data_IF_881801047008
#
_entry.id   IF_881801047008
#
_cell.length_a   1.000
_cell.length_b   1.000
_cell.length_c   1.000
_cell.angle_alpha   90.00
_cell.angle_beta   90.00
_cell.angle_gamma   90.00
#
_symmetry.space_group_name_H-M   'P 1'
#
loop_
_entity.id
_entity.type
_entity.pdbx_description
1 polymer ?
#
# COMPACT_ATOMS: atom_id res chain seq x y z
N UNK A 1 -21.98 -5.66 -7.60
CA UNK A 1 -22.25 -6.87 -6.11
C UNK A 1 -20.56 -7.21 -6.69
N UNK A 2 -19.77 -7.12 -5.49
CA UNK A 2 -18.82 -7.91 -5.51
C UNK A 2 -18.74 -9.82 -5.11
N UNK A 3 -18.20 -10.39 -5.92
CA UNK A 3 -18.58 -11.79 -5.47
C UNK A 3 -18.49 -12.45 -4.73
N UNK A 4 -19.06 -13.59 -3.98
CA UNK A 4 -18.49 -14.45 -3.01
C UNK A 4 -16.89 -14.88 -2.79
N UNK A 5 -16.54 -15.20 -4.06
CA UNK A 5 -15.20 -15.84 -3.86
C UNK A 5 -14.38 -14.68 -4.59
N UNK A 6 -14.16 -13.15 -4.74
CA UNK A 6 -13.75 -12.50 -4.85
C UNK A 6 -13.51 -11.83 -3.08
N UNK A 7 -14.95 -11.38 -2.25
CA UNK A 7 -14.61 -11.42 -0.67
C UNK A 7 -14.26 -12.26 -0.37
N UNK A 8 -13.83 -13.81 -0.23
CA UNK A 8 -12.83 -14.41 0.01
C UNK A 8 -11.57 -14.39 -0.06
N UNK A 9 -11.45 -14.29 -1.53
CA UNK A 9 -9.81 -13.54 -1.39
C UNK A 9 -9.40 -12.29 -0.95
N UNK A 10 -9.60 -11.40 -0.65
CA UNK A 10 -9.84 -9.65 -0.38
C UNK A 10 -9.80 -10.80 1.31
N UNK A 11 -10.21 -11.48 2.02
CA UNK A 11 -10.54 -11.70 3.38
C UNK A 11 -8.97 -12.79 3.57
N UNK A 12 -8.80 -13.38 3.00
CA UNK A 12 -7.84 -14.48 2.87
C UNK A 12 -6.50 -14.01 3.06
N UNK A 13 -6.07 -12.73 2.85
CA UNK A 13 -4.73 -12.07 2.53
C UNK A 13 -4.97 -10.58 2.32
N UNK A 14 -4.47 -9.73 3.10
CA UNK A 14 -3.85 -7.79 2.39
C UNK A 14 -3.86 -8.27 1.08
N UNK A 15 -2.58 -8.80 0.34
CA UNK A 15 -2.02 -8.69 -0.63
C UNK A 15 -3.09 -9.26 -1.73
N UNK A 16 -3.94 -10.44 -1.46
CA UNK A 16 -5.16 -10.58 -2.18
C UNK A 16 -6.15 -9.82 -2.58
N UNK A 17 -6.07 -8.55 -1.51
CA UNK A 17 -6.80 -7.38 -1.24
C UNK A 17 -6.30 -6.16 -2.19
N UNK A 18 -5.20 -5.77 -2.27
CA UNK A 18 -4.30 -4.71 -2.83
C UNK A 18 -4.05 -5.07 -3.90
N UNK A 19 -3.50 -6.04 -4.61
CA UNK A 19 -3.35 -6.69 -5.79
C UNK A 19 -4.79 -6.68 -6.68
N UNK A 20 -5.73 -6.27 -6.23
CA UNK A 20 -7.25 -6.86 -6.73
C UNK A 20 -7.41 -5.16 -7.12
N UNK A 21 -7.63 -4.24 -8.18
CA UNK A 21 -8.18 -3.14 -8.16
C UNK A 21 -9.09 -2.57 -7.63
N UNK A 22 -9.97 -3.60 -7.23
CA UNK A 22 -11.76 -3.22 -7.05
C UNK A 22 -11.09 -3.38 -5.51
N UNK A 23 -10.57 -4.58 -5.09
CA UNK A 23 -10.00 -4.72 -3.38
C UNK A 23 -9.61 -3.06 -3.07
N UNK A 24 -8.23 -3.11 -3.75
CA UNK A 24 -7.79 -1.65 -3.37
C UNK A 24 -8.75 -0.43 -2.87
N UNK A 25 -9.64 -0.33 -3.99
CA UNK A 25 -10.47 0.95 -4.29
C UNK A 25 -11.55 0.72 -3.23
N UNK A 26 -12.22 -0.19 -2.77
CA UNK A 26 -13.21 -0.92 -1.42
C UNK A 26 -12.56 -0.49 -0.24
N UNK A 27 -11.55 -1.02 -0.18
CA UNK A 27 -10.82 -0.47 1.24
C UNK A 27 -10.49 0.70 1.20
N UNK A 28 -9.99 1.37 0.20
CA UNK A 28 -9.57 3.29 0.43
C UNK A 28 -10.78 3.95 0.71
N UNK A 29 -12.08 3.46 -0.02
CA UNK A 29 -13.73 3.93 0.67
C UNK A 29 -14.08 3.37 2.14
N UNK A 30 -13.73 2.47 2.31
CA UNK A 30 -14.05 1.91 3.74
C UNK A 30 -13.21 2.62 5.23
N UNK A 31 -12.02 3.17 4.33
CA UNK A 31 -10.97 3.93 5.48
C UNK A 31 -11.35 5.56 5.22
N UNK A 32 -11.95 5.74 4.00
CA UNK A 32 -11.74 7.56 3.98
C UNK A 32 -12.86 8.10 5.16
N UNK A 33 -13.95 7.69 5.50
CA UNK A 33 -14.73 8.00 6.40
C UNK A 33 -14.90 7.54 7.82
N UNK A 34 -13.07 6.78 8.29
CA UNK A 34 -13.04 6.55 9.44
C UNK A 34 -11.77 7.60 10.21
N UNK A 35 -12.03 8.36 11.22
CA UNK A 35 -11.23 8.72 12.25
C UNK A 35 -9.63 7.97 12.39
N UNK A 36 -8.51 8.58 11.90
CA UNK A 36 -7.46 8.06 12.64
C UNK A 36 -6.98 6.88 11.05
N UNK A 37 -7.49 6.72 10.12
CA UNK A 37 -7.27 6.18 8.83
C UNK A 37 -6.27 6.34 7.96
N UNK A 38 -5.75 7.86 8.27
CA UNK A 38 -4.64 8.62 7.65
C UNK A 38 -3.76 7.75 7.47
N UNK A 39 -3.04 6.97 8.54
CA UNK A 39 -1.89 5.99 8.26
C UNK A 39 -1.85 4.94 7.25
N UNK A 40 -2.86 4.65 7.50
CA UNK A 40 -3.65 3.36 6.71
C UNK A 40 -3.66 3.64 5.03
N UNK A 41 -4.24 5.01 4.95
CA UNK A 41 -4.11 5.49 3.89
C UNK A 41 -2.70 5.80 3.28
N UNK A 42 -1.97 6.54 3.46
CA UNK A 42 -0.47 6.30 3.45
C UNK A 42 0.29 5.62 2.63
N UNK A 43 -0.09 4.33 3.70
CA UNK A 43 0.46 2.71 3.07
C UNK A 43 -0.20 2.32 2.13
N UNK A 44 -1.42 2.57 1.93
CA UNK A 44 -2.03 2.05 0.50
C UNK A 44 -2.06 2.98 -0.82
N UNK A 45 -1.36 4.52 -0.45
CA UNK A 45 -1.03 5.27 -1.44
C UNK A 45 0.62 4.98 -2.15
N UNK A 46 1.41 4.10 -0.80
CA UNK A 46 2.78 4.10 -0.81
C UNK A 46 2.49 2.79 -1.95
N UNK A 47 1.93 2.09 -1.04
CA UNK A 47 1.62 0.33 -1.97
C UNK A 47 1.53 0.54 -3.48
N UNK A 48 0.32 1.27 -4.19
CA UNK A 48 -0.14 1.80 -5.21
C UNK A 48 1.33 2.38 -6.29
N UNK A 49 1.70 3.39 -5.38
CA UNK A 49 2.77 4.27 -6.34
C UNK A 49 4.01 3.34 -6.18
N UNK A 50 4.29 2.37 -5.30
CA UNK A 50 5.28 1.20 -5.84
C UNK A 50 5.21 0.11 -6.79
N UNK A 51 3.80 -0.48 -6.61
CA UNK A 51 3.40 -1.52 -8.04
C UNK A 51 3.71 -0.60 -9.41
N UNK A 52 3.21 0.83 -9.25
CA UNK A 52 3.67 1.66 -10.41
C UNK A 52 4.83 1.55 -10.81
N UNK A 53 5.57 2.03 -9.97
CA UNK A 53 7.45 2.08 -9.84
C UNK A 53 7.46 0.83 -10.88
N UNK A 54 7.65 -0.13 -10.35
CA UNK A 54 7.59 -1.80 -10.81
C UNK A 54 7.74 -1.71 -12.19
N UNK A 55 6.61 -1.24 -12.88
CA UNK A 55 5.88 -1.74 -14.12
C UNK A 55 6.76 -0.89 -15.05
N UNK A 56 7.69 0.72 -14.38
CA UNK A 56 8.50 1.29 -15.46
C UNK A 56 9.53 0.42 -16.07
N UNK A 57 10.14 0.65 -17.12
CA UNK A 57 10.77 -0.40 -18.25
C UNK A 57 12.01 0.90 -18.20
N UNK A 58 12.14 2.26 -18.15
CA UNK A 58 13.21 3.24 -18.37
C UNK A 58 13.87 3.54 -16.83
N UNK A 59 15.30 3.56 -17.06
CA UNK A 59 16.28 3.81 -15.94
C UNK A 59 15.81 5.23 -15.26
N UNK A 60 16.00 6.06 -16.16
CA UNK A 60 15.73 7.52 -15.49
C UNK A 60 14.53 7.99 -14.65
N UNK A 61 13.65 7.36 -15.50
CA UNK A 61 12.24 7.18 -14.95
C UNK A 61 11.52 6.25 -13.89
N UNK A 62 12.59 5.15 -13.69
CA UNK A 62 13.21 4.52 -12.34
C UNK A 62 13.99 5.05 -11.55
N UNK A 63 14.65 5.68 -11.48
CA UNK A 63 15.24 6.52 -10.38
C UNK A 63 14.33 8.12 -10.12
N UNK A 64 14.51 8.30 -11.01
CA UNK A 64 13.13 9.54 -10.87
C UNK A 64 11.82 9.19 -9.77
N UNK A 65 11.36 8.03 -10.21
CA UNK A 65 10.27 7.74 -9.40
C UNK A 65 10.74 6.99 -8.34
N UNK A 66 11.32 6.38 -7.61
CA UNK A 66 12.17 5.81 -6.63
C UNK A 66 12.48 7.21 -5.32
N UNK A 67 13.56 8.02 -6.17
CA UNK A 67 13.52 9.44 -5.40
C UNK A 67 12.13 9.97 -5.02
N UNK A 68 10.85 9.99 -5.86
CA UNK A 68 9.42 10.52 -5.07
C UNK A 68 9.31 9.90 -4.14
N UNK A 69 9.48 8.07 -4.49
CA UNK A 69 8.30 7.65 -3.50
C UNK A 69 9.37 7.63 -1.89
N UNK A 70 10.48 7.81 -2.00
CA UNK A 70 11.53 7.65 -0.96
C UNK A 70 11.11 8.91 -0.42
N UNK A 71 11.33 10.15 -1.05
CA UNK A 71 10.77 11.55 -0.74
C UNK A 71 9.20 11.90 0.01
N UNK A 72 8.57 11.34 -0.46
CA UNK A 72 6.93 11.55 -0.05
C UNK A 72 6.53 10.42 0.98
N UNK A 73 7.42 9.45 0.99
CA UNK A 73 6.64 8.32 2.34
C UNK A 73 7.77 7.83 3.69
N UNK A 74 8.55 7.68 3.12
CA UNK A 74 9.93 7.49 3.66
C UNK A 74 11.09 8.00 4.71
N UNK A 75 11.32 9.43 3.49
CA UNK A 75 11.88 10.18 4.19
C UNK A 75 11.71 11.14 5.59
N UNK A 76 13.02 11.36 6.23
CA UNK A 76 12.11 12.05 7.83
C UNK A 76 11.72 13.39 7.98
N UNK A 77 11.33 13.53 7.21
CA UNK A 77 10.48 14.98 6.44
C UNK A 77 9.41 14.27 6.07
N UNK A 78 8.68 13.64 5.40
CA UNK A 78 8.18 12.92 4.29
C UNK A 78 6.58 13.83 4.66
N UNK A 79 6.11 14.31 3.78
CA UNK A 79 4.28 14.69 3.52
C UNK A 79 3.86 13.42 4.39
N UNK A 80 3.81 12.46 3.64
CA UNK A 80 2.86 10.84 3.97
C UNK A 80 3.85 10.32 4.75
N UNK A 81 4.60 10.49 5.98
CA UNK A 81 5.41 10.16 6.06
C UNK A 81 5.01 8.13 6.84
N UNK A 82 5.24 7.67 6.20
CA UNK A 82 5.26 5.69 6.77
C UNK A 82 6.51 5.33 7.42
N UNK A 83 7.65 6.22 7.69
CA UNK A 83 9.11 5.37 8.05
C UNK A 83 8.94 4.39 9.13
N UNK A 84 8.19 4.38 9.72
CA UNK A 84 8.10 3.70 11.40
C UNK A 84 7.95 2.13 10.68
N UNK A 85 6.79 1.92 9.70
CA UNK A 85 6.21 1.27 9.03
C UNK A 85 7.34 0.59 8.28
N UNK A 86 7.70 1.16 6.94
CA UNK A 86 8.64 0.94 6.47
C UNK A 86 9.92 0.26 7.03
N UNK A 87 9.92 0.52 8.19
CA UNK A 87 10.99 -0.17 9.02
C UNK A 87 12.43 0.59 9.00
N UNK A 88 13.40 -0.16 9.65
CA UNK A 88 14.87 0.89 9.74
C UNK A 88 15.40 0.66 8.13
N UNK A 89 15.04 0.42 7.25
CA UNK A 89 15.32 0.23 5.67
C UNK A 89 15.56 1.79 5.33
N UNK A 90 14.95 2.60 5.82
CA UNK A 90 14.90 4.08 4.95
C UNK A 90 16.01 4.88 4.86
N UNK A 91 16.94 4.90 5.68
CA UNK A 91 18.45 5.22 5.41
C UNK A 91 19.39 4.30 4.56
N UNK A 92 18.97 2.85 4.54
CA UNK A 92 19.85 2.17 3.80
C UNK A 92 19.54 2.29 2.26
N UNK A 93 18.28 3.11 2.04
CA UNK A 93 17.63 3.28 1.08
C UNK A 93 18.11 3.99 0.59
N UNK A 94 18.08 5.34 0.96
CA UNK A 94 19.12 7.08 0.87
C UNK A 94 20.04 6.93 0.30
N UNK A 95 20.72 5.86 1.04
CA UNK A 95 22.34 5.91 0.76
C UNK A 95 22.27 5.06 -0.64
N UNK A 96 21.62 4.06 -0.82
CA UNK A 96 21.36 3.13 -2.36
C UNK A 96 21.17 4.07 -3.30
N UNK A 97 20.12 5.39 -3.05
CA UNK A 97 19.59 6.01 -4.13
C UNK A 97 20.86 7.18 -4.41
N UNK A 98 21.67 7.79 -3.52
CA UNK A 98 22.33 8.82 -3.45
C UNK A 98 23.81 8.11 -4.04
N UNK A 99 24.23 7.09 -4.31
CA UNK A 99 25.61 6.28 -4.70
C UNK A 99 25.05 6.53 -6.34
N UNK A 100 23.76 6.54 -6.75
CA UNK A 100 23.34 6.21 -8.50
C UNK A 100 24.23 4.92 -9.49
N UNK A 101 24.85 4.10 -8.45
CA UNK A 101 25.41 2.60 -8.60
C UNK A 101 24.17 1.64 -9.04
N UNK A 102 22.80 2.27 -9.12
CA UNK A 102 21.76 0.46 -8.77
C UNK A 102 21.15 0.80 -10.46
N UNK A 103 21.45 -0.86 -10.12
CA UNK A 103 20.76 -1.30 -11.66
C UNK A 103 19.51 -1.45 -11.44
N UNK A 104 18.92 -1.41 -12.94
CA UNK A 104 16.98 -1.13 -12.86
C UNK A 104 16.90 -2.21 -12.35
N UNK A 105 17.11 -3.63 -11.98
CA UNK A 105 16.36 -4.74 -11.46
C UNK A 105 16.33 -4.40 -9.76
N UNK A 106 17.65 -3.39 -9.44
CA UNK A 106 17.87 -3.17 -7.85
C UNK A 106 16.58 -1.91 -8.15
N UNK A 107 17.02 -0.70 -8.59
CA UNK A 107 16.00 -0.06 -8.54
C UNK A 107 14.34 -0.25 -8.63
N UNK A 108 14.06 -1.26 -9.01
CA UNK A 108 12.33 -1.87 -9.04
C UNK A 108 12.22 -2.79 -7.74
N UNK A 109 13.01 -3.43 -7.36
CA UNK A 109 13.10 -3.79 -5.99
C UNK A 109 13.54 -3.13 -4.89
N UNK A 110 13.68 -2.00 -5.11
CA UNK A 110 14.20 -1.38 -4.04
C UNK A 110 13.60 -1.12 -2.29
N UNK A 111 12.22 -1.11 -2.43
CA UNK A 111 11.20 -0.96 -1.59
C UNK A 111 10.54 -2.37 -1.38
N UNK A 112 11.32 -2.81 -1.65
CA UNK A 112 10.27 -4.73 -1.37
C UNK A 112 10.15 -5.02 0.07
N UNK A 113 11.12 -4.63 0.63
CA UNK A 113 11.01 -5.10 2.23
C UNK A 113 10.27 -3.86 3.33
N UNK A 114 10.27 -2.67 2.77
CA UNK A 114 8.92 -1.93 3.12
C UNK A 114 7.89 -1.82 2.82
N UNK A 115 7.37 -2.46 1.65
CA UNK A 115 6.55 -3.29 0.96
C UNK A 115 5.48 -4.18 2.01
N UNK A 116 6.43 -5.15 2.32
CA UNK A 116 6.40 -6.52 3.08
C UNK A 116 5.68 -5.82 4.32
N UNK A 117 6.61 -4.95 4.95
CA UNK A 117 6.31 -3.70 6.09
C UNK A 117 5.12 -3.41 6.54
N UNK A 118 4.73 -2.58 5.29
CA UNK A 118 3.28 -1.99 4.84
C UNK A 118 2.25 -3.25 4.95
N UNK A 119 2.26 -4.05 3.75
CA UNK A 119 1.35 -5.00 3.94
C UNK A 119 1.42 -5.85 5.29
N UNK A 120 2.30 -6.27 6.28
CA UNK A 120 2.08 -6.81 7.55
C UNK A 120 1.73 -5.67 8.29
N UNK A 121 1.54 -4.12 8.16
CA UNK A 121 1.01 -3.76 9.36
C UNK A 121 -0.18 -3.21 8.81
N UNK A 122 -1.03 -3.38 7.86
CA UNK A 122 -2.07 -3.29 7.05
C UNK A 122 -3.21 -4.45 7.83
N UNK A 123 -2.43 -5.51 7.60
CA UNK A 123 -3.16 -6.88 7.93
C UNK A 123 -3.07 -7.46 9.31
N UNK A 124 -2.06 -6.45 9.94
CA UNK A 124 -2.23 -6.63 11.53
C UNK A 124 -3.14 -5.49 12.10
N UNK A 125 -3.87 -4.70 11.53
CA UNK A 125 -4.17 -3.20 12.05
C UNK A 125 -5.65 -3.61 11.95
N UNK A 126 -6.34 -2.70 12.77
CA UNK A 126 -7.91 -3.04 13.02
C UNK A 126 -8.89 -2.74 11.51
N UNK A 127 -8.00 -1.74 10.68
CA UNK A 127 -8.84 -1.35 10.23
C UNK A 127 -9.45 -2.21 9.13
N UNK A 128 -8.29 -3.29 8.29
CA UNK A 128 -8.10 -4.39 7.81
C UNK A 128 -9.32 -5.64 8.71
N UNK A 129 -9.01 -5.95 9.60
CA UNK A 129 -9.71 -6.75 10.34
C UNK A 129 -11.14 -6.64 10.54
N UNK A 130 -11.39 -4.63 10.21
CA UNK A 130 -12.76 -4.45 10.55
C UNK A 130 -13.39 -4.63 9.39
N UNK A 131 -12.98 -4.37 8.37
CA UNK A 131 -13.43 -4.66 6.87
C UNK A 131 -13.39 -5.89 6.06
N UNK A 132 -12.94 -6.83 6.79
CA UNK A 132 -13.51 -7.96 6.51
C UNK A 132 -14.55 -8.58 7.65
N UNK A 133 -14.82 -8.40 8.34
CA UNK A 133 -16.17 -8.51 9.02
C UNK A 133 -17.13 -7.85 8.69
N UNK A 134 -17.57 -6.83 8.27
CA UNK A 134 -18.35 -5.96 7.19
C UNK A 134 -18.29 -6.68 6.06
N UNK A 135 -17.50 -6.64 5.31
CA UNK A 135 -17.62 -7.80 4.11
C UNK A 135 -18.58 -8.77 4.30
N UNK A 136 -19.03 -9.60 5.49
CA UNK A 136 -20.16 -10.93 5.74
C UNK A 136 -21.11 -10.37 6.10
N UNK A 137 -21.54 -9.17 6.23
CA UNK A 137 -22.52 -8.68 6.97
C UNK A 137 -23.54 -8.15 5.47
N UNK A 138 -22.60 -8.07 4.26
CA UNK A 138 -23.12 -8.10 3.55
C UNK A 138 -24.01 -8.45 3.02
N UNK A 139 -24.46 -10.04 3.14
CA UNK A 139 -25.39 -10.94 2.88
C UNK A 139 -26.76 -10.44 3.01
N UNK A 140 -26.99 -9.49 3.89
CA UNK A 140 -28.64 -8.98 4.02
C UNK A 140 -28.02 -7.59 3.88
N UNK A 141 -28.93 -6.42 3.29
CA UNK A 141 -29.44 -5.23 3.62
C UNK A 141 -28.18 -4.19 3.00
N UNK A 142 -28.14 -4.12 2.18
CA UNK A 142 -27.61 -2.77 1.27
C UNK A 142 -28.68 -2.92 -0.12
N UNK A 143 -30.21 -2.55 0.25
CA UNK A 143 -31.15 -1.65 -0.42
C UNK A 143 -32.15 -1.83 0.99
N UNK A 144 -32.58 -0.44 1.23
CA UNK A 144 -33.58 0.12 1.40
C UNK A 144 -33.64 1.35 2.71
N UNK A 145 -33.75 2.94 1.35
CA UNK A 145 -33.52 4.28 1.81
C UNK A 145 -33.86 5.08 0.83
N UNK A 146 -35.29 4.32 0.67
CA UNK A 146 -36.15 5.68 -0.51
C UNK A 146 -37.62 5.82 -0.41
#
# INVERSE_FOLDING_TARGET
MVSKEQRQKWKSSVSGLLSDPFGLQAFKDFLDNRKGADKTLHCLDFYENYEAHKNLNDEDQLRSSANSIYEVYLDDLAEKEIQDVGGNQSREISKRLDSNELSKDELKHLFDGAQENVCQFISDGVFYKTFCKELNVGSSSFCSLH
#
